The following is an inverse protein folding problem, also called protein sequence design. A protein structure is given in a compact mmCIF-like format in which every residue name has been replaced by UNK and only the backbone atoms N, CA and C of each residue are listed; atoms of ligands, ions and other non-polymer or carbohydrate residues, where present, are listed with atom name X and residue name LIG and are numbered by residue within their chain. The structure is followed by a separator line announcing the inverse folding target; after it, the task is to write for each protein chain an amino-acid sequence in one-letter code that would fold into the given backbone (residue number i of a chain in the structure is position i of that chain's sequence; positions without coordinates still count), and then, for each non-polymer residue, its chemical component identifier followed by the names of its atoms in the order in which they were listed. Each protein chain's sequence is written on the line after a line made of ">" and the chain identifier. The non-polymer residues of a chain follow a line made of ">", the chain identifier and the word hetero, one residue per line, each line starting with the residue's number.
data_IF_442215077998
#
_entry.id   IF_442215077998
#
_cell.length_a   1.000
_cell.length_b   1.000
_cell.length_c   1.000
_cell.angle_alpha   90.00
_cell.angle_beta   90.00
_cell.angle_gamma   90.00
#
_symmetry.space_group_name_H-M   'P 1'
#
loop_
_entity.id
_entity.type
_entity.pdbx_description
1 polymer ?
#
# COMPACT_ATOMS: atom_id res chain seq x y z
N UNK A 1 5.86 22.34 3.52
CA UNK A 1 4.23 22.12 3.05
C UNK A 1 4.13 21.20 2.14
N UNK A 2 5.18 21.40 1.24
CA UNK A 2 5.25 19.82 -0.21
C UNK A 2 5.05 18.62 0.55
N UNK A 3 5.67 18.49 2.03
CA UNK A 3 5.22 17.05 2.19
C UNK A 3 4.03 16.61 3.12
N UNK A 4 3.10 17.82 3.53
CA UNK A 4 2.06 17.77 3.94
C UNK A 4 0.82 17.89 3.08
N UNK A 5 1.35 18.22 1.87
CA UNK A 5 0.32 18.16 0.63
C UNK A 5 0.46 16.48 0.28
N UNK A 6 1.52 16.35 -0.21
CA UNK A 6 2.00 15.31 -0.78
C UNK A 6 1.61 13.92 0.20
N UNK A 7 1.76 14.29 1.41
CA UNK A 7 1.11 12.96 2.47
C UNK A 7 -0.33 13.32 2.36
N UNK A 8 -0.65 14.34 2.80
CA UNK A 8 -2.47 14.10 2.55
C UNK A 8 -3.08 13.33 1.39
N UNK A 9 -2.46 13.70 -0.10
CA UNK A 9 -3.06 12.75 -1.04
C UNK A 9 -2.76 11.58 -1.52
N UNK A 10 -1.68 10.91 -0.49
CA UNK A 10 -0.98 10.02 -0.93
C UNK A 10 -1.90 8.49 -0.99
N UNK A 11 -2.06 7.67 -2.20
CA UNK A 11 -2.59 6.58 -2.18
C UNK A 11 -1.82 5.61 -2.50
N UNK A 12 -2.12 4.51 -2.40
CA UNK A 12 -1.68 3.12 -2.53
C UNK A 12 -0.81 3.19 -3.97
N UNK A 13 -1.49 3.42 -5.08
CA UNK A 13 -1.16 3.63 -5.94
C UNK A 13 0.82 4.67 -6.35
N UNK A 14 0.15 5.88 -5.66
CA UNK A 14 1.75 6.80 -5.46
C UNK A 14 2.15 7.02 -4.87
N UNK A 15 1.66 5.67 -3.74
CA UNK A 15 3.20 5.28 -3.07
C UNK A 15 3.96 4.01 -3.82
N UNK A 16 2.98 3.29 -4.59
CA UNK A 16 4.06 2.02 -5.05
C UNK A 16 4.66 2.70 -6.06
N UNK A 17 4.36 3.81 -7.17
CA UNK A 17 5.44 4.33 -8.29
C UNK A 17 6.17 5.38 -7.29
N UNK A 18 5.80 5.54 -6.40
CA UNK A 18 7.07 7.10 -5.76
C UNK A 18 8.02 5.45 -4.92
N UNK A 19 8.22 4.89 -4.06
CA UNK A 19 8.88 4.02 -3.64
C UNK A 19 9.89 3.15 -4.63
N UNK A 20 9.20 2.69 -5.78
CA UNK A 20 10.03 2.02 -6.53
C UNK A 20 11.12 2.79 -7.33
N UNK A 21 11.50 4.26 -7.22
CA UNK A 21 12.25 5.27 -7.65
C UNK A 21 13.33 5.28 -6.78
N UNK A 22 14.31 5.48 -7.31
CA UNK A 22 15.86 5.29 -6.35
C UNK A 22 16.21 6.65 -6.56
N UNK A 23 16.74 7.42 -5.27
CA UNK A 23 16.99 8.37 -4.92
C UNK A 23 16.11 9.35 -4.48
N UNK A 24 15.88 10.93 -4.12
CA UNK A 24 15.05 11.66 -3.57
C UNK A 24 14.57 12.14 -4.48
N UNK A 25 13.17 12.04 -4.21
CA UNK A 25 11.90 12.32 -5.09
C UNK A 25 11.35 13.92 -5.16
N UNK A 26 11.60 14.17 -6.31
CA UNK A 26 11.64 15.73 -6.41
C UNK A 26 9.87 15.93 -6.00
N UNK A 27 9.25 16.74 -5.42
CA UNK A 27 7.52 16.85 -5.30
C UNK A 27 7.07 17.03 -6.78
N UNK A 28 7.34 17.67 -7.89
CA UNK A 28 7.00 17.94 -8.74
C UNK A 28 6.62 16.90 -9.49
N UNK A 29 6.93 15.34 -9.44
CA UNK A 29 6.93 14.33 -10.00
C UNK A 29 6.01 13.56 -9.19
N UNK A 30 5.52 14.00 -8.05
CA UNK A 30 4.58 13.63 -7.44
C UNK A 30 2.58 14.30 -7.57
N UNK A 31 3.41 15.51 -7.70
CA UNK A 31 2.29 16.40 -8.13
C UNK A 31 1.91 15.71 -9.98
N UNK A 32 2.82 16.02 -10.19
CA UNK A 32 1.89 15.66 -11.75
C UNK A 32 1.34 13.69 -11.71
N UNK A 33 1.89 13.26 -10.96
CA UNK A 33 1.20 11.89 -10.71
C UNK A 33 -0.20 11.80 -10.14
N UNK A 34 -0.57 12.74 -8.93
CA UNK A 34 -1.52 13.41 -8.45
C UNK A 34 -2.22 13.95 -9.66
N UNK A 35 -2.13 14.73 -10.25
CA UNK A 35 -2.77 15.74 -11.45
C UNK A 35 -3.36 14.82 -12.21
N UNK A 36 -2.82 13.44 -12.67
CA UNK A 36 -2.85 12.29 -13.49
C UNK A 36 -3.75 11.46 -12.59
N UNK A 37 -3.95 11.10 -11.46
CA UNK A 37 -4.57 10.02 -10.73
C UNK A 37 -6.11 10.61 -10.35
N UNK A 38 -6.06 11.47 -9.99
CA UNK A 38 -7.14 12.12 -9.32
C UNK A 38 -8.39 12.11 -10.24
N UNK A 39 -8.32 12.96 -11.64
CA UNK A 39 -9.37 13.24 -12.54
C UNK A 39 -9.70 11.40 -13.04
N UNK A 40 -8.50 10.90 -13.33
CA UNK A 40 -9.04 9.22 -13.88
C UNK A 40 -9.85 9.03 -12.83
N UNK A 41 -9.32 8.79 -11.18
CA UNK A 41 -10.39 8.45 -10.49
C UNK A 41 -11.56 8.85 -10.22
N UNK A 42 -11.67 10.06 -10.48
CA UNK A 42 -13.06 10.78 -10.49
C UNK A 42 -14.23 10.42 -11.47
N UNK A 43 -13.74 10.13 -12.64
CA UNK A 43 -14.26 9.75 -14.12
C UNK A 43 -14.62 8.18 -14.01
N UNK A 44 -13.53 7.60 -13.26
CA UNK A 44 -13.42 5.92 -13.62
C UNK A 44 -14.81 5.44 -12.17
N UNK A 45 -14.77 6.00 -11.50
CA UNK A 45 -15.93 6.15 -10.16
C UNK A 45 -16.98 6.25 -11.14
N UNK A 46 -17.33 7.85 -11.52
CA UNK A 46 -18.65 7.67 -12.72
C UNK A 46 -19.21 6.92 -13.61
N UNK A 47 -18.10 6.52 -13.97
CA UNK A 47 -18.17 5.62 -15.43
C UNK A 47 -19.01 4.58 -14.45
N UNK A 48 -17.90 3.83 -13.15
CA UNK A 48 -18.03 2.66 -12.25
C UNK A 48 -19.86 2.67 -11.95
N UNK A 49 -20.36 3.78 -11.42
CA UNK A 49 -21.67 4.06 -11.11
C UNK A 49 -22.43 3.75 -12.05
N UNK A 50 -22.06 4.19 -13.26
CA UNK A 50 -23.25 4.32 -14.78
C UNK A 50 -23.17 2.94 -15.26
N UNK A 51 -21.87 2.47 -15.19
CA UNK A 51 -21.64 1.02 -15.59
C UNK A 51 -22.56 -0.60 -14.98
N UNK A 52 -22.20 -0.09 -13.23
CA UNK A 52 -22.46 -0.91 -12.38
C UNK A 52 -23.92 -1.26 -12.59
N UNK A 53 -24.54 -0.45 -12.86
CA UNK A 53 -26.13 -0.82 -13.31
C UNK A 53 -26.66 -1.56 -14.58
N UNK A 54 -25.83 -1.53 -15.32
CA UNK A 54 -25.39 -2.31 -16.84
C UNK A 54 -25.03 -3.85 -16.41
N UNK A 55 -24.12 -3.71 -15.90
CA UNK A 55 -23.19 -4.83 -15.97
C UNK A 55 -23.56 -6.14 -15.52
N UNK A 56 -23.60 -7.49 -15.41
CA UNK A 56 -23.94 -8.68 -15.22
C UNK A 56 -23.18 -8.11 -13.74
N UNK A 57 -23.66 -9.59 -13.25
CA UNK A 57 -22.73 -9.48 -11.41
C UNK A 57 -22.10 -10.60 -11.31
N UNK A 58 -21.89 -11.29 -12.41
CA UNK A 58 -20.34 -11.91 -12.76
C UNK A 58 -19.55 -10.89 -13.20
N UNK A 59 -19.45 -10.19 -14.33
CA UNK A 59 -19.04 -8.74 -14.60
C UNK A 59 -18.28 -8.40 -13.11
N UNK A 60 -19.22 -7.27 -12.28
CA UNK A 60 -19.28 -6.94 -11.34
C UNK A 60 -18.20 -7.90 -10.36
N UNK A 61 -18.53 -9.10 -9.65
CA UNK A 61 -17.67 -9.90 -9.29
C UNK A 61 -15.81 -10.22 -9.33
N UNK A 62 -15.94 -10.36 -11.01
CA UNK A 62 -14.71 -10.50 -11.58
C UNK A 62 -13.72 -8.96 -11.68
N UNK A 63 -14.25 -7.57 -11.63
CA UNK A 63 -14.40 -6.35 -11.23
C UNK A 63 -13.42 -6.81 -10.01
N UNK A 64 -14.39 -6.88 -8.78
CA UNK A 64 -13.80 -7.27 -7.53
C UNK A 64 -12.69 -7.88 -7.34
N UNK A 65 -12.93 -8.94 -8.00
CA UNK A 65 -11.08 -10.03 -7.75
C UNK A 65 -10.10 -9.01 -8.84
N UNK A 66 -10.40 -8.16 -9.96
CA UNK A 66 -9.06 -7.74 -10.22
C UNK A 66 -8.92 -6.52 -9.19
N UNK A 67 -9.31 -5.76 -8.43
CA UNK A 67 -8.44 -5.29 -7.35
C UNK A 67 -7.78 -5.91 -6.27
N UNK A 68 -8.32 -6.86 -6.07
CA UNK A 68 -6.94 -7.58 -5.37
C UNK A 68 -5.64 -7.99 -6.24
N UNK A 69 -5.75 -8.14 -7.08
CA UNK A 69 -5.00 -8.47 -8.56
C UNK A 69 -3.77 -7.44 -8.53
N UNK A 70 -4.78 -6.57 -8.37
CA UNK A 70 -3.67 -4.68 -8.69
C UNK A 70 -2.70 -4.73 -7.15
N UNK A 71 -3.36 -4.62 -5.65
CA UNK A 71 -2.29 -5.08 -4.59
C UNK A 71 -1.44 -5.82 -4.72
N UNK A 72 -1.80 -7.35 -5.07
CA UNK A 72 -0.55 -8.14 -5.53
C UNK A 72 0.67 -7.93 -6.45
N UNK A 73 -0.05 -6.98 -7.58
CA UNK A 73 1.04 -6.76 -7.89
C UNK A 73 2.06 -5.58 -7.31
N UNK A 74 1.99 -4.41 -6.53
CA UNK A 74 2.31 -3.74 -5.98
C UNK A 74 3.50 -4.32 -4.87
N UNK A 75 2.46 -5.30 -4.20
CA UNK A 75 3.63 -6.37 -3.38
C UNK A 75 4.44 -7.73 -3.50
N UNK A 76 3.93 -7.73 -4.97
CA UNK A 76 4.72 -8.98 -5.24
C UNK A 76 6.74 -8.11 -5.49
N UNK A 77 6.71 -7.35 -6.25
CA UNK A 77 8.01 -6.66 -6.41
C UNK A 77 8.84 -6.47 -5.68
N UNK A 78 8.42 -5.90 -4.61
CA UNK A 78 9.36 -5.37 -2.88
C UNK A 78 9.28 -6.52 -2.33
N UNK A 79 8.67 -7.74 -2.01
CA UNK A 79 8.99 -8.53 -1.81
C UNK A 79 9.90 -9.57 -2.17
N UNK A 80 10.23 -9.80 -3.79
CA UNK A 80 10.99 -10.71 -4.63
C UNK A 80 12.52 -9.65 -4.22
N UNK A 81 12.55 -8.50 -4.17
CA UNK A 81 14.03 -7.80 -3.89
C UNK A 81 14.16 -7.88 -2.42
N UNK A 82 13.77 -7.66 -1.34
CA UNK A 82 13.69 -7.91 0.06
C UNK A 82 13.05 -9.20 0.91
N UNK A 83 14.00 -10.10 1.51
CA UNK A 83 13.27 -11.50 2.26
C UNK A 83 12.70 -11.02 3.22
N UNK A 84 13.07 -9.99 4.14
CA UNK A 84 12.30 -9.39 5.13
C UNK A 84 10.77 -9.01 4.33
N UNK A 85 10.83 -8.36 3.77
CA UNK A 85 9.22 -7.65 3.16
C UNK A 85 8.91 -9.13 2.66
N UNK A 86 9.09 -10.17 1.99
CA UNK A 86 8.21 -11.31 2.10
C UNK A 86 8.00 -11.97 3.10
N UNK A 87 8.63 -12.20 4.04
CA UNK A 87 8.61 -13.03 5.62
C UNK A 87 7.18 -11.98 5.94
N UNK A 88 7.35 -10.67 5.74
CA UNK A 88 6.36 -9.64 6.47
C UNK A 88 4.92 -9.58 6.19
N UNK A 89 4.93 -9.74 4.87
CA UNK A 89 4.03 -10.40 4.19
C UNK A 89 3.32 -11.46 4.41
N UNK A 90 3.84 -12.85 4.73
CA UNK A 90 3.48 -14.33 4.78
C UNK A 90 2.81 -14.13 6.60
N UNK A 91 3.42 -12.93 7.37
CA UNK A 91 3.01 -13.30 8.51
C UNK A 91 1.92 -12.46 8.50
N UNK A 92 1.87 -11.46 7.81
CA UNK A 92 0.89 -10.84 7.83
C UNK A 92 -0.87 -11.37 7.50
N UNK A 93 -0.35 -12.41 6.52
CA UNK A 93 -1.63 -13.25 5.62
C UNK A 93 -2.25 -14.00 6.76
N UNK A 94 -0.86 -14.86 7.32
CA UNK A 94 -1.28 -15.65 8.66
C UNK A 94 -2.14 -14.94 9.82
N UNK A 95 -1.41 -13.91 10.10
CA UNK A 95 -2.31 -13.18 11.71
C UNK A 95 -3.46 -12.95 10.80
N UNK A 96 -4.20 -12.55 9.77
CA UNK A 96 -5.13 -11.73 9.72
C UNK A 96 -5.93 -12.68 9.43
N UNK A 97 -5.66 -14.68 8.72
CA UNK A 97 -6.61 -15.45 8.92
C UNK A 97 -6.84 -15.89 9.73
N UNK A 98 -5.70 -16.24 10.82
CA UNK A 98 -5.77 -17.07 12.37
C UNK A 98 -6.70 -15.70 13.14
N UNK A 99 -6.49 -14.45 13.00
CA UNK A 99 -7.25 -13.18 13.55
C UNK A 99 -8.66 -13.69 13.32
N UNK A 100 -9.35 -13.84 12.25
CA UNK A 100 -10.85 -14.15 12.29
C UNK A 100 -11.35 -15.22 12.66
N UNK A 101 -10.55 -16.26 13.24
CA UNK A 101 -11.00 -17.28 14.23
C UNK A 101 -10.69 -17.51 15.43
N UNK A 102 -9.92 -16.21 16.27
CA UNK A 102 -9.97 -16.07 17.69
C UNK A 102 -11.24 -15.01 17.78
N UNK A 103 -12.02 -15.92 19.13
CA UNK A 103 -13.13 -15.33 19.51
C UNK A 103 -12.22 -13.64 20.54
N UNK A 104 -12.72 -12.83 20.42
CA UNK A 104 -12.59 -11.40 20.83
C UNK A 104 -11.86 -10.78 19.85
N UNK A 105 -11.15 -11.03 18.91
CA UNK A 105 -10.48 -10.62 17.89
C UNK A 105 -11.46 -10.24 16.42
N UNK A 106 -12.23 -11.77 16.33
CA UNK A 106 -13.21 -11.87 15.22
C UNK A 106 -14.43 -10.76 16.09
N UNK A 107 -14.80 -10.25 16.88
CA UNK A 107 -15.82 -9.16 17.34
C UNK A 107 -15.50 -8.07 16.89
N UNK A 108 -14.52 -7.86 16.49
CA UNK A 108 -14.25 -6.32 15.88
C UNK A 108 -14.35 -6.31 14.25
N UNK A 109 -14.71 -5.11 13.66
CA UNK A 109 -14.93 -5.04 12.43
C UNK A 109 -13.90 -5.36 11.45
N UNK A 110 -13.68 -5.75 10.67
CA UNK A 110 -12.78 -5.99 9.58
C UNK A 110 -11.85 -4.85 9.27
N UNK A 111 -12.64 -3.98 9.00
CA UNK A 111 -11.53 -2.63 8.93
C UNK A 111 -10.48 -2.30 10.46
N UNK A 112 -11.17 -2.40 11.54
CA UNK A 112 -10.13 -2.25 12.79
C UNK A 112 -9.45 -3.36 13.03
N UNK A 113 -9.78 -4.73 13.09
CA UNK A 113 -8.69 -5.93 12.74
C UNK A 113 -7.58 -5.52 11.42
N UNK A 114 -7.82 -4.79 10.59
CA UNK A 114 -7.07 -4.45 10.00
C UNK A 114 -6.18 -3.38 10.16
N UNK A 115 -6.51 -2.40 10.49
CA UNK A 115 -5.89 -1.26 11.10
C UNK A 115 -4.69 -1.46 12.11
N UNK A 116 -5.48 -2.28 13.46
CA UNK A 116 -4.76 -2.88 14.05
C UNK A 116 -3.04 -4.00 13.94
N UNK A 117 -4.05 -5.11 13.11
CA UNK A 117 -3.17 -5.99 12.50
C UNK A 117 -2.07 -5.05 11.81
N UNK A 118 -2.41 -3.84 10.78
CA UNK A 118 -0.99 -3.14 10.46
C UNK A 118 -0.09 -2.43 11.39
N UNK A 119 -0.94 -1.84 11.80
CA UNK A 119 0.00 -1.27 13.01
C UNK A 119 1.29 -2.32 14.04
N UNK A 120 0.66 -2.99 14.27
CA UNK A 120 1.58 -4.14 15.08
C UNK A 120 2.62 -4.17 14.54
N UNK A 121 2.10 -4.92 13.09
CA UNK A 121 3.05 -5.93 12.51
C UNK A 121 3.98 -4.66 11.81
N UNK A 122 3.75 -3.37 11.64
CA UNK A 122 4.88 -2.33 11.13
C UNK A 122 5.44 -2.19 12.21
N UNK A 123 4.78 -1.67 12.96
CA UNK A 123 5.90 -1.41 14.82
C UNK A 123 7.21 -2.39 15.19
N UNK A 124 6.25 -3.40 14.96
CA UNK A 124 7.04 -4.92 15.32
C UNK A 124 8.50 -4.68 14.39
N UNK A 125 8.47 -4.55 13.05
CA UNK A 125 8.97 -4.68 12.11
C UNK A 125 10.08 -3.63 11.98
N UNK A 126 9.30 -2.75 11.84
CA UNK A 126 10.64 -1.16 12.68
C UNK A 126 11.39 -1.27 13.37
N UNK A 127 10.85 -1.83 14.53
CA UNK A 127 11.77 -2.19 16.04
C UNK A 127 12.86 -3.11 16.01
N UNK A 128 12.72 -4.18 14.80
CA UNK A 128 13.24 -5.44 14.89
C UNK A 128 14.09 -5.51 13.27
N UNK A 129 13.71 -4.41 12.53
CA UNK A 129 14.50 -4.59 11.23
C UNK A 129 14.85 -3.04 11.08
N UNK A 130 15.58 -2.13 11.65
CA UNK A 130 15.77 -1.03 11.45
C UNK A 130 16.45 -0.55 9.85
N UNK A 131 15.91 0.05 9.23
CA UNK A 131 17.13 0.72 8.59
C UNK A 131 18.02 1.19 8.42
N UNK A 132 19.33 1.22 8.30
CA UNK A 132 19.94 1.76 8.64
C UNK A 132 19.90 3.20 7.15
N UNK A 133 20.21 4.36 7.71
CA UNK A 133 20.21 5.27 6.83
C UNK A 133 21.41 5.35 5.56
N UNK A 134 21.52 4.94 4.43
CA UNK A 134 22.95 4.54 3.63
C UNK A 134 23.30 6.42 3.52
N UNK A 135 22.94 7.61 4.20
CA UNK A 135 23.37 8.62 4.30
C UNK A 135 24.49 8.84 5.32
N UNK A 136 24.32 8.21 6.25
CA UNK A 136 25.27 7.85 7.48
C UNK A 136 26.29 7.19 6.75
N UNK A 137 26.73 6.44 6.00
CA UNK A 137 27.93 5.48 4.96
C UNK A 137 28.32 6.55 4.28
N UNK A 138 27.82 7.58 3.43
CA UNK A 138 28.26 8.30 2.48
C UNK A 138 29.23 9.73 3.49
N UNK A 139 28.94 10.18 4.41
CA UNK A 139 29.39 11.50 5.23
C UNK A 139 30.69 10.38 5.97
N UNK A 140 30.52 8.84 6.53
CA UNK A 140 32.28 8.53 7.10
C UNK A 140 33.08 8.66 5.90
N UNK A 141 32.64 8.26 4.60
CA UNK A 141 33.78 8.37 3.86
C UNK A 141 34.34 9.72 3.16
N UNK A 142 33.61 10.67 3.28
CA UNK A 142 34.20 12.13 3.24
C UNK A 142 34.96 12.73 4.56
N UNK A 143 35.13 12.18 5.25
CA UNK A 143 35.64 12.74 6.64
C UNK A 143 37.39 11.85 6.70
#
# INVERSE_FOLDING_TARGET
>A
WHRLVIGYDVTDELFGITISRPGCLNPFYTYGAILLAAPAWAFGTAFGIMAGNALPLRAVSALSVALYGMFLAIIIPPARKNKVVAVLIVISFALSFFGSYVPGISALSDGTRTILLTVLISAAAAILFPIKNTQEEESEHES
#
